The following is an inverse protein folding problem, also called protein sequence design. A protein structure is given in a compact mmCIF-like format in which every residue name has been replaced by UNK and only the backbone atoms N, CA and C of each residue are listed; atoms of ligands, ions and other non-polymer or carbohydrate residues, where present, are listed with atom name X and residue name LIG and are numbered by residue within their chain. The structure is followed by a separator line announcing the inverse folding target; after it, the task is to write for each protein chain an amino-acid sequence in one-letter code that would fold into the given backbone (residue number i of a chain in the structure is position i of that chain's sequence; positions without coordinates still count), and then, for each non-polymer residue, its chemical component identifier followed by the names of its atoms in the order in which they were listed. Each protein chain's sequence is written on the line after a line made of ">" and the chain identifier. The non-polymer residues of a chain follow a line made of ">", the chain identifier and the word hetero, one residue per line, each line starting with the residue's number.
data_IF_639664658896
#
_entry.id   IF_639664658896
#
_cell.length_a   1.000
_cell.length_b   1.000
_cell.length_c   1.000
_cell.angle_alpha   90.00
_cell.angle_beta   90.00
_cell.angle_gamma   90.00
#
_symmetry.space_group_name_H-M   'P 1'
#
loop_
_entity.id
_entity.type
_entity.pdbx_description
1 polymer ?
#
# COMPACT_ATOMS: atom_id res chain seq x y z
N UNK A 1 -41.14 -3.98 1.56
CA UNK A 1 -40.53 -4.86 0.86
C UNK A 1 -39.87 -4.18 -0.63
N UNK A 2 -38.62 -3.92 -0.84
CA UNK A 2 -37.49 -4.80 -0.55
C UNK A 2 -36.36 -3.63 -0.60
N UNK A 3 -35.43 -3.72 0.12
CA UNK A 3 -34.04 -3.48 0.46
C UNK A 3 -33.62 -3.69 -0.81
N UNK A 4 -32.59 -3.02 -1.31
CA UNK A 4 -31.34 -3.44 -2.40
C UNK A 4 -30.25 -2.35 -2.15
N UNK A 5 -29.38 -2.60 -0.64
CA UNK A 5 -28.05 -2.11 -0.62
C UNK A 5 -26.99 -3.24 -1.91
N UNK A 6 -27.04 -2.02 -2.59
CA UNK A 6 -26.12 -3.19 -4.08
C UNK A 6 -24.86 -3.04 -3.28
N UNK A 7 -24.15 -4.10 -3.01
CA UNK A 7 -22.77 -4.51 -2.08
C UNK A 7 -22.19 -4.29 -3.38
N UNK A 8 -21.05 -3.02 -3.29
CA UNK A 8 -20.08 -2.63 -3.78
C UNK A 8 -19.11 -3.98 -3.79
N UNK A 9 -19.29 -4.17 -5.56
CA UNK A 9 -18.30 -5.38 -5.79
C UNK A 9 -16.71 -4.99 -6.07
N UNK A 10 -16.16 -5.39 -4.74
CA UNK A 10 -14.57 -5.05 -4.78
C UNK A 10 -14.17 -6.08 -6.13
N UNK A 11 -13.69 -5.71 -7.18
CA UNK A 11 -13.34 -5.85 -8.46
C UNK A 11 -11.60 -6.61 -7.97
N UNK A 12 -11.99 -7.97 -8.19
CA UNK A 12 -10.88 -8.87 -7.56
C UNK A 12 -10.04 -8.90 -9.23
N UNK A 13 -8.25 -8.43 -8.40
CA UNK A 13 -7.48 -8.56 -9.60
C UNK A 13 -7.13 -9.34 -10.25
N UNK A 14 -6.65 -9.12 -11.35
CA UNK A 14 -6.44 -10.41 -11.99
C UNK A 14 -5.32 -11.33 -11.64
N UNK A 15 -5.18 -12.03 -11.86
CA UNK A 15 -3.66 -12.49 -10.86
C UNK A 15 -2.74 -12.76 -11.70
N UNK A 16 -1.55 -12.00 -10.68
CA UNK A 16 -0.14 -12.14 -10.84
C UNK A 16 0.21 -13.53 -10.84
N UNK A 17 1.02 -13.69 -11.93
CA UNK A 17 2.01 -14.93 -11.56
C UNK A 17 2.62 -15.10 -10.32
N UNK A 18 2.87 -14.71 -9.25
CA UNK A 18 3.59 -14.40 -7.86
C UNK A 18 3.33 -14.79 -6.89
N UNK A 19 3.93 -14.93 -5.90
CA UNK A 19 3.85 -14.87 -4.77
C UNK A 19 4.25 -13.17 -3.75
N UNK A 20 2.86 -12.71 -3.75
CA UNK A 20 2.72 -11.09 -3.44
C UNK A 20 2.44 -11.23 -1.67
N UNK A 21 3.97 -10.63 -0.77
CA UNK A 21 3.27 -10.24 0.31
C UNK A 21 2.47 -9.35 0.95
N UNK A 22 1.46 -8.98 1.96
CA UNK A 22 0.85 -7.76 2.36
C UNK A 22 1.74 -7.12 3.01
N UNK A 23 2.16 -5.70 3.12
CA UNK A 23 2.40 -4.77 3.35
C UNK A 23 2.65 -4.78 5.02
N UNK A 24 1.86 -5.69 5.38
CA UNK A 24 1.80 -5.88 6.99
C UNK A 24 3.01 -7.20 7.72
N UNK A 25 2.45 -7.88 6.40
CA UNK A 25 3.09 -8.84 6.47
C UNK A 25 5.10 -8.72 6.19
N UNK A 26 5.36 -7.80 5.24
CA UNK A 26 6.47 -7.27 4.73
C UNK A 26 6.98 -6.47 6.33
N UNK A 27 6.40 -5.63 6.92
CA UNK A 27 6.54 -5.29 7.86
C UNK A 27 7.18 -6.15 9.16
N UNK A 28 6.45 -6.76 9.05
CA UNK A 28 6.75 -7.79 10.32
C UNK A 28 7.96 -8.79 10.11
N UNK A 29 8.73 -8.96 8.81
CA UNK A 29 9.60 -9.44 8.93
C UNK A 29 10.39 -8.48 8.62
N UNK A 30 10.57 -7.47 8.14
CA UNK A 30 11.72 -6.14 7.78
C UNK A 30 11.59 -5.97 9.55
N UNK A 31 10.86 -5.91 10.13
CA UNK A 31 10.90 -5.26 12.09
C UNK A 31 12.19 -6.23 12.91
N UNK A 32 12.17 -7.53 12.35
CA UNK A 32 13.09 -8.54 12.88
C UNK A 32 14.87 -8.20 12.36
N UNK A 33 14.76 -7.41 11.54
CA UNK A 33 16.40 -6.51 10.96
C UNK A 33 15.99 -5.02 11.50
N UNK A 34 15.17 -4.46 12.48
CA UNK A 34 15.27 -3.35 13.19
C UNK A 34 14.62 -2.13 11.71
N UNK A 35 14.09 -2.34 11.00
CA UNK A 35 13.47 -1.91 10.46
C UNK A 35 12.11 -1.52 10.11
N UNK A 36 11.61 -0.58 10.23
CA UNK A 36 10.39 -0.03 10.66
C UNK A 36 9.73 1.07 9.85
N UNK A 37 8.21 1.31 9.61
CA UNK A 37 8.01 2.49 9.17
C UNK A 37 7.81 3.30 10.02
N UNK A 38 8.09 4.88 9.80
CA UNK A 38 7.71 5.68 10.56
C UNK A 38 6.34 5.98 10.14
N UNK A 39 5.54 7.18 11.68
CA UNK A 39 4.10 7.10 11.52
C UNK A 39 4.18 8.18 10.18
N UNK A 40 4.76 8.56 9.63
CA UNK A 40 4.51 9.22 8.63
C UNK A 40 4.50 8.13 7.45
N UNK A 41 5.22 7.82 7.73
CA UNK A 41 5.14 7.13 5.80
C UNK A 41 3.73 6.07 5.83
N UNK A 42 3.67 5.31 7.18
CA UNK A 42 2.22 4.94 7.50
C UNK A 42 0.51 5.31 6.76
N UNK A 43 1.18 7.04 7.36
CA UNK A 43 -0.29 8.06 6.81
C UNK A 43 0.47 7.88 5.15
N UNK A 44 0.98 8.04 4.50
CA UNK A 44 1.11 8.14 3.33
C UNK A 44 0.70 6.70 2.74
N UNK A 45 1.30 5.81 3.12
CA UNK A 45 0.56 4.26 2.52
C UNK A 45 -0.85 4.56 2.52
N UNK A 46 -1.47 4.65 3.47
CA UNK A 46 -3.08 4.75 3.94
C UNK A 46 -3.67 5.61 2.92
N UNK A 47 -3.06 6.63 2.31
CA UNK A 47 -3.31 8.01 1.65
C UNK A 47 -3.44 7.44 0.07
N UNK A 48 -1.92 6.72 -0.11
CA UNK A 48 -2.02 5.97 -1.65
C UNK A 48 -3.15 4.93 -1.76
N UNK A 49 -3.51 4.26 -0.63
CA UNK A 49 -4.76 3.14 -0.46
C UNK A 49 -6.27 3.42 -0.63
N UNK A 50 -6.28 4.92 0.07
CA UNK A 50 -7.61 5.68 -0.02
C UNK A 50 -7.81 6.36 -1.63
N UNK A 51 -6.53 6.95 -2.43
CA UNK A 51 -6.19 7.52 -3.77
C UNK A 51 -6.01 6.46 -4.58
N UNK A 52 -6.13 4.52 -4.43
CA UNK A 52 -6.36 3.97 -5.29
C UNK A 52 -5.36 4.21 -6.49
N UNK A 53 -4.06 4.46 -6.15
CA UNK A 53 -2.48 4.84 -6.88
C UNK A 53 -2.44 3.94 -7.50
N UNK A 54 -1.89 3.45 -8.73
CA UNK A 54 -1.48 2.76 -9.31
C UNK A 54 0.10 2.07 -8.71
N UNK A 55 0.36 1.26 -8.96
CA UNK A 55 1.82 0.73 -8.77
C UNK A 55 3.23 1.62 -9.25
N UNK A 56 2.80 2.04 -10.23
CA UNK A 56 4.05 3.31 -11.02
C UNK A 56 4.06 4.67 -10.39
N UNK A 57 2.46 5.11 -9.84
CA UNK A 57 2.41 6.05 -9.07
C UNK A 57 3.04 6.31 -8.26
N UNK A 58 2.46 5.22 -7.21
CA UNK A 58 3.25 4.83 -5.63
C UNK A 58 4.65 4.59 -5.58
N UNK A 59 5.35 4.44 -6.70
CA UNK A 59 6.74 4.22 -6.61
C UNK A 59 7.04 5.26 -6.82
N UNK A 60 6.31 6.13 -8.00
CA UNK A 60 7.35 7.91 -8.13
C UNK A 60 7.03 8.54 -6.75
N UNK A 61 5.70 8.73 -6.18
CA UNK A 61 5.36 9.35 -4.79
C UNK A 61 6.62 8.84 -4.08
N UNK A 62 6.88 7.80 -3.75
CA UNK A 62 7.90 7.38 -2.46
C UNK A 62 9.23 7.97 -3.05
N UNK A 63 9.63 7.82 -4.31
CA UNK A 63 11.00 8.10 -4.97
C UNK A 63 11.64 9.42 -4.65
N UNK A 64 10.19 10.76 -5.03
CA UNK A 64 10.05 12.01 -4.74
C UNK A 64 10.35 12.30 -3.34
N UNK A 65 9.66 11.72 -2.28
CA UNK A 65 9.26 11.98 -1.11
C UNK A 65 10.69 11.70 0.35
N UNK A 66 10.99 10.34 -0.19
CA UNK A 66 12.00 9.41 0.53
C UNK A 66 13.38 9.16 -0.20
N UNK A 67 13.20 9.62 -1.60
CA UNK A 67 14.48 8.66 -2.09
C UNK A 67 15.49 9.27 -2.55
N UNK A 68 15.85 10.73 -1.59
CA UNK A 68 16.40 12.10 -1.84
C UNK A 68 17.25 11.67 -0.24
N UNK A 69 18.53 11.58 0.04
CA UNK A 69 19.38 11.70 1.51
C UNK A 69 19.08 13.45 1.31
N UNK A 70 18.47 13.55 2.68
CA UNK A 70 18.89 15.03 3.01
C UNK A 70 20.09 15.12 3.46
N UNK A 71 21.10 16.15 2.51
CA UNK A 71 22.00 16.70 3.00
C UNK A 71 22.04 17.81 3.90
#
# INVERSE_FOLDING_TARGET
>A
MKSDRSASRKAQPKGSSGLALSREAFAQISAVEGIFLSAEMTRDFQDFDRRNLSDDERRHAIIEKYGKPKG
#
